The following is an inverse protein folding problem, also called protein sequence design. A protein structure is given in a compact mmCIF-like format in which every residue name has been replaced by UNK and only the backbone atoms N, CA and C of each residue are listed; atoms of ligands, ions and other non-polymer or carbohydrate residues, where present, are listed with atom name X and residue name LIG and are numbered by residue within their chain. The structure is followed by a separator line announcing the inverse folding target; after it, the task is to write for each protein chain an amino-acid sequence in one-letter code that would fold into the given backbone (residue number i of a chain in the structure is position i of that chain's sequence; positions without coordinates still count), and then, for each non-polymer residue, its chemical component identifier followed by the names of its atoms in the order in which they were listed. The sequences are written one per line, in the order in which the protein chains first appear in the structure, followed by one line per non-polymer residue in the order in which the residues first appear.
data_IF_601575047722
#
_entry.id   IF_601575047722
#
_cell.length_a   1.000
_cell.length_b   1.000
_cell.length_c   1.000
_cell.angle_alpha   90.00
_cell.angle_beta   90.00
_cell.angle_gamma   90.00
#
_symmetry.space_group_name_H-M   'P 1'
#
loop_
_entity.id
_entity.type
_entity.pdbx_description
1 polymer ?
#
# COMPACT_ATOMS: atom_id res chain seq x y z
N UNK A 1 45.47 6.89 -1.83
CA UNK A 1 44.50 7.22 -0.65
C UNK A 1 43.55 7.87 -0.56
N UNK A 2 43.68 8.99 -1.28
CA UNK A 2 42.13 9.77 -1.31
C UNK A 2 40.76 9.36 -2.38
N UNK A 3 41.73 8.34 -3.43
CA UNK A 3 41.14 7.64 -4.43
C UNK A 3 40.44 6.41 -3.87
N UNK A 4 40.42 5.63 -2.92
CA UNK A 4 40.21 4.67 -2.07
C UNK A 4 39.10 5.36 -1.26
N UNK A 5 39.54 6.13 -0.18
CA UNK A 5 38.92 6.68 0.70
C UNK A 5 37.52 7.18 -0.12
N UNK A 6 37.46 7.55 -1.21
CA UNK A 6 36.31 8.20 -2.39
C UNK A 6 35.19 7.17 -3.04
N UNK A 7 35.99 5.74 -3.10
CA UNK A 7 35.45 4.43 -3.51
C UNK A 7 34.90 3.95 -2.58
N UNK A 8 35.11 4.25 -0.92
CA UNK A 8 34.30 3.29 0.56
C UNK A 8 33.29 4.25 0.63
N UNK A 9 33.69 5.75 0.62
CA UNK A 9 32.46 6.41 1.12
C UNK A 9 30.79 6.16 -0.11
N UNK A 10 31.27 6.17 -1.56
CA UNK A 10 30.03 5.64 -2.25
C UNK A 10 29.75 4.50 -1.93
N UNK A 11 30.37 3.70 -1.94
CA UNK A 11 29.98 2.16 -1.77
C UNK A 11 29.16 2.44 -0.58
N UNK A 12 29.33 2.76 0.63
CA UNK A 12 28.75 2.71 2.21
C UNK A 12 27.50 3.63 1.84
N UNK A 13 27.14 4.38 0.41
CA UNK A 13 25.96 5.55 0.33
C UNK A 13 24.91 4.61 -0.11
N UNK A 14 25.60 3.52 -1.08
CA UNK A 14 24.16 2.73 -2.31
C UNK A 14 23.79 1.34 -0.78
N UNK A 15 24.84 0.90 -0.02
CA UNK A 15 24.34 -0.19 1.07
C UNK A 15 22.91 0.65 1.95
N UNK A 16 22.57 1.71 1.96
CA UNK A 16 21.62 2.10 2.65
C UNK A 16 20.27 2.40 2.01
N UNK A 17 20.25 2.03 0.21
CA UNK A 17 19.30 2.41 -0.63
C UNK A 17 18.73 1.21 -0.99
N UNK A 18 18.56 -0.22 -0.15
CA UNK A 18 18.51 -1.63 0.22
C UNK A 18 17.03 -1.39 0.88
N UNK A 19 16.01 -0.64 0.75
CA UNK A 19 14.99 -1.11 1.92
C UNK A 19 14.85 -2.64 2.65
N UNK A 20 15.52 -2.53 3.83
CA UNK A 20 15.62 -3.43 4.20
C UNK A 20 14.16 -4.36 4.77
N UNK A 21 13.72 -5.51 4.21
CA UNK A 21 12.80 -6.29 4.26
C UNK A 21 12.15 -6.18 5.74
N UNK A 22 11.26 -6.34 5.42
CA UNK A 22 10.33 -6.73 7.31
C UNK A 22 11.11 -8.15 8.03
N UNK A 23 12.25 -7.50 8.78
CA UNK A 23 12.67 -8.71 9.76
C UNK A 23 12.71 -8.29 11.01
N UNK A 24 11.71 -8.29 11.47
CA UNK A 24 10.84 -8.39 12.76
C UNK A 24 9.55 -7.91 12.98
N UNK A 25 8.95 -8.42 13.99
CA UNK A 25 7.42 -8.16 14.73
C UNK A 25 6.99 -6.88 14.82
N UNK A 26 7.84 -5.95 15.07
CA UNK A 26 7.59 -4.50 15.60
C UNK A 26 7.51 -3.71 13.89
N UNK A 27 8.04 -3.89 12.79
CA UNK A 27 8.18 -3.68 11.82
C UNK A 27 7.19 -4.40 11.04
N UNK A 28 6.77 -5.08 11.49
CA UNK A 28 5.28 -5.97 10.58
C UNK A 28 4.42 -5.68 11.05
N UNK A 29 4.28 -5.43 12.26
CA UNK A 29 2.89 -4.41 13.29
C UNK A 29 2.75 -3.14 12.37
N UNK A 30 3.64 -2.20 12.44
CA UNK A 30 3.78 -1.10 12.03
C UNK A 30 3.42 -0.38 10.10
N UNK A 31 3.80 -1.89 9.58
CA UNK A 31 3.48 -1.86 8.41
C UNK A 31 2.01 -2.40 7.79
N UNK A 32 1.44 -3.41 9.10
CA UNK A 32 0.08 -4.00 8.62
C UNK A 32 -0.58 -2.45 9.27
N UNK A 33 -0.73 -1.80 10.54
CA UNK A 33 -1.17 -0.71 10.92
C UNK A 33 -1.30 0.17 9.56
N UNK A 34 -0.45 0.39 9.37
CA UNK A 34 -0.13 1.39 8.03
C UNK A 34 -1.56 1.09 6.87
N UNK A 35 -0.97 -0.10 6.23
CA UNK A 35 -1.64 -0.57 5.21
C UNK A 35 -3.18 -0.82 5.71
N UNK A 36 -3.59 -1.16 7.24
CA UNK A 36 -5.02 -0.65 7.28
C UNK A 36 -5.43 0.37 7.21
N UNK A 37 -4.91 1.42 7.21
CA UNK A 37 -5.18 2.64 6.90
C UNK A 37 -5.48 3.20 5.44
N UNK A 38 -4.08 2.38 5.03
CA UNK A 38 -4.45 2.54 3.07
C UNK A 38 -5.67 1.70 2.64
N UNK A 39 -5.89 0.49 2.83
CA UNK A 39 -7.49 0.07 2.87
C UNK A 39 -8.67 0.59 2.85
N UNK A 40 -8.83 0.99 4.13
CA UNK A 40 -9.92 1.93 4.09
C UNK A 40 -10.09 2.92 3.43
N UNK A 41 -8.97 3.80 3.26
CA UNK A 41 -8.88 4.58 2.36
C UNK A 41 -9.08 4.15 0.76
N UNK A 42 -8.95 3.43 0.56
CA UNK A 42 -9.02 2.74 -0.81
C UNK A 42 -10.69 2.47 -1.04
N UNK A 43 -10.92 1.47 0.20
CA UNK A 43 -12.57 1.49 -0.01
C UNK A 43 -13.48 2.95 0.26
N UNK A 44 -12.90 3.45 0.90
CA UNK A 44 -13.66 4.83 0.99
C UNK A 44 -13.36 5.46 -0.59
N UNK A 45 -12.15 5.91 -1.15
CA UNK A 45 -12.38 6.21 -2.66
C UNK A 45 -12.80 5.35 -3.58
N UNK A 46 -13.01 3.96 -4.14
CA UNK A 46 -13.58 3.54 -4.41
C UNK A 46 -15.25 3.39 -4.33
N UNK A 47 -15.98 3.53 -3.10
CA UNK A 47 -16.91 3.92 -3.16
C UNK A 47 -17.43 5.06 -3.60
N UNK A 48 -16.58 6.35 -3.60
CA UNK A 48 -16.61 7.20 -4.28
C UNK A 48 -16.79 7.09 -5.96
N UNK A 49 -16.30 6.40 -6.22
CA UNK A 49 -16.33 6.53 -7.80
C UNK A 49 -17.58 5.14 -8.44
N UNK A 50 -17.99 4.50 -7.41
CA UNK A 50 -19.08 3.25 -7.73
C UNK A 50 -20.38 4.30 -7.56
N UNK A 51 -20.31 5.69 -6.87
CA UNK A 51 -21.44 6.10 -6.45
C UNK A 51 -21.60 7.38 -7.80
N UNK A 52 -20.29 7.93 -8.17
CA UNK A 52 -20.66 8.29 -9.79
C UNK A 52 -20.88 7.52 -10.98
N UNK A 53 -20.13 6.21 -11.21
CA UNK A 53 -20.90 5.17 -11.99
C UNK A 53 -22.25 5.01 -12.19
N UNK A 54 -23.19 5.09 -10.81
CA UNK A 54 -24.54 4.73 -10.80
C UNK A 54 -25.22 6.33 -10.88
N UNK A 55 -24.89 7.53 -10.77
CA UNK A 55 -25.19 8.42 -11.48
C UNK A 55 -24.92 8.81 -12.94
N UNK A 56 -24.08 8.43 -12.85
CA UNK A 56 -23.78 8.54 -14.85
C UNK A 56 -24.67 6.96 -15.53
N UNK A 57 -25.62 6.43 -14.60
CA UNK A 57 -26.23 5.36 -15.29
C UNK A 57 -25.35 4.01 -15.79
N UNK A 58 -23.90 3.93 -15.18
CA UNK A 58 -22.76 3.06 -15.61
C UNK A 58 -23.05 1.77 -14.86
N UNK A 59 -24.01 0.85 -14.88
CA UNK A 59 -24.25 -0.09 -14.08
C UNK A 59 -23.14 -0.98 -14.22
N UNK A 60 -22.38 -1.52 -15.50
CA UNK A 60 -21.25 -2.38 -15.68
C UNK A 60 -19.79 -1.72 -14.31
N UNK A 61 -19.81 -0.54 -14.81
CA UNK A 61 -18.89 0.27 -13.50
C UNK A 61 -18.88 0.28 -12.00
N UNK A 62 -20.32 0.62 -11.47
CA UNK A 62 -20.71 0.48 -10.54
C UNK A 62 -20.30 -0.87 -10.28
N UNK A 63 -20.82 -1.87 -10.80
CA UNK A 63 -20.73 -3.54 -10.56
C UNK A 63 -18.98 -3.56 -10.11
N UNK A 64 -18.09 -3.24 -11.24
CA UNK A 64 -16.93 -3.39 -10.88
C UNK A 64 -16.15 -2.71 -9.51
N UNK A 65 -16.68 -1.60 -9.85
CA UNK A 65 -15.94 -0.82 -8.62
C UNK A 65 -16.64 -1.26 -7.17
N UNK A 66 -17.80 -1.76 -7.06
CA UNK A 66 -18.52 -2.67 -5.63
C UNK A 66 -17.39 -3.65 -5.48
N UNK A 67 -17.44 -5.06 -6.16
CA UNK A 67 -16.61 -5.94 -6.61
C UNK A 67 -15.33 -5.70 -5.76
N UNK A 68 -14.74 -3.94 -6.31
CA UNK A 68 -13.00 -3.59 -5.56
C UNK A 68 -13.57 -4.00 -3.81
N UNK A 69 -14.24 -2.70 -3.88
CA UNK A 69 -14.45 -2.78 -2.46
C UNK A 69 -15.05 -3.80 -2.02
N UNK A 70 -15.59 -4.89 -2.21
CA UNK A 70 -15.91 -6.01 -1.28
C UNK A 70 -14.46 -6.99 -1.36
N UNK A 71 -13.40 -7.10 -2.25
CA UNK A 71 -11.76 -7.47 -2.14
C UNK A 71 -10.95 -7.02 -1.29
N UNK A 72 -11.49 -5.38 -1.08
CA UNK A 72 -10.39 -4.64 -0.03
C UNK A 72 -11.04 -4.86 1.00
N UNK A 73 -12.69 -4.70 0.89
CA UNK A 73 -13.15 -5.46 2.77
C UNK A 73 -13.00 -6.85 3.20
N UNK A 74 -12.65 -7.66 2.55
CA UNK A 74 -12.42 -8.88 2.78
C UNK A 74 -10.44 -8.91 2.96
N UNK A 75 -9.97 -8.28 2.75
CA UNK A 75 -8.44 -8.44 3.06
C UNK A 75 -8.09 -7.93 3.97
N UNK A 76 -8.93 -6.53 4.50
CA UNK A 76 -9.06 -5.70 5.67
C UNK A 76 -9.53 -7.09 6.96
N UNK A 77 -10.83 -7.44 6.56
CA UNK A 77 -11.46 -8.30 7.65
C UNK A 77 -10.21 -9.57 7.91
N UNK A 78 -9.46 -9.86 7.48
CA UNK A 78 -8.28 -11.11 7.97
C UNK A 78 -6.85 -10.37 8.42
N UNK A 79 -6.92 -9.28 7.81
CA UNK A 79 -5.44 -8.34 8.19
C UNK A 79 -5.34 -7.66 9.00
N UNK A 80 -6.35 -6.82 9.89
CA UNK A 80 -6.84 -5.86 10.04
C UNK A 80 -7.53 -6.00 11.47
N UNK A 81 -8.78 -6.81 11.33
CA UNK A 81 -9.54 -7.33 12.43
C UNK A 81 -9.16 -8.60 13.03
#
# INVERSE_FOLDING_TARGET
MKKIIILITYISLCFNIYGSGITNKQQADKFIANYCIELVNGISNTKRRAETKIKNNNMKGFLEESSWIAGLADVYSKLCK
#
